data_IF_526760222042
#
_entry.id   IF_526760222042
#
_cell.length_a   1.000
_cell.length_b   1.000
_cell.length_c   1.000
_cell.angle_alpha   90.00
_cell.angle_beta   90.00
_cell.angle_gamma   90.00
#
_symmetry.space_group_name_H-M   'P 1'
#
loop_
_entity.id
_entity.type
_entity.pdbx_description
1 polymer ?
#
# COMPACT_ATOMS: atom_id res chain seq x y z
N UNK A 1 -5.67 -16.30 -5.65
CA UNK A 1 -4.84 -15.95 -3.54
C UNK A 1 -4.72 -14.67 -3.95
N UNK A 2 -5.03 -13.56 -3.09
CA UNK A 2 -3.99 -12.56 -2.86
C UNK A 2 -3.13 -12.52 -1.79
N UNK A 3 -1.71 -11.88 -2.14
CA UNK A 3 -0.77 -12.09 -1.23
C UNK A 3 -0.36 -10.17 -1.11
N UNK A 4 -0.81 -9.69 0.26
CA UNK A 4 -0.16 -8.61 0.89
C UNK A 4 0.56 -8.25 1.84
N UNK A 5 1.83 -7.64 1.55
CA UNK A 5 2.72 -7.76 3.05
C UNK A 5 2.49 -5.66 3.08
N UNK A 6 2.13 -5.49 3.60
CA UNK A 6 2.35 -3.87 4.36
C UNK A 6 2.67 -3.62 5.44
N UNK A 7 3.69 -2.33 5.06
CA UNK A 7 4.75 -1.96 5.54
C UNK A 7 4.31 -0.46 5.59
N UNK A 8 4.14 0.28 6.68
CA UNK A 8 4.24 1.91 6.15
C UNK A 8 5.07 2.19 5.77
N UNK A 9 4.36 2.86 4.57
CA UNK A 9 5.44 3.73 2.90
C UNK A 9 6.35 2.85 2.66
N UNK A 10 5.98 1.28 2.35
CA UNK A 10 6.30 -0.13 1.75
C UNK A 10 4.97 -1.22 1.33
N UNK A 11 4.25 -1.19 0.46
CA UNK A 11 3.47 -1.85 0.16
C UNK A 11 3.88 -2.96 -1.05
N UNK A 12 3.53 -4.50 -0.98
CA UNK A 12 3.69 -5.47 -1.93
C UNK A 12 2.37 -5.83 -2.14
N UNK A 13 1.82 -6.05 -3.06
CA UNK A 13 0.40 -7.18 -3.58
C UNK A 13 1.01 -7.92 -5.13
N UNK A 14 0.47 -9.39 -4.27
CA UNK A 14 0.71 -10.37 -5.45
C UNK A 14 -0.45 -10.48 -5.59
N UNK A 15 -1.46 -10.59 -6.70
CA UNK A 15 -2.76 -11.24 -7.31
C UNK A 15 -2.72 -12.66 -8.66
N UNK A 16 -3.07 -13.56 -8.57
CA UNK A 16 -3.51 -14.68 -9.36
C UNK A 16 -4.16 -15.03 -9.41
N UNK A 17 -5.01 -15.34 -10.64
CA UNK A 17 -6.60 -15.69 -10.84
C UNK A 17 -6.40 -16.91 -11.69
N UNK A 18 -7.36 -17.53 -11.93
CA UNK A 18 -7.61 -18.69 -12.50
C UNK A 18 -6.73 -18.72 -13.82
N UNK A 19 -7.12 -17.77 -14.77
CA UNK A 19 -6.86 -18.00 -16.22
C UNK A 19 -4.77 -18.09 -16.17
N UNK A 20 -4.11 -18.15 -15.17
CA UNK A 20 -3.05 -17.63 -15.17
C UNK A 20 -1.90 -16.67 -15.58
N UNK A 21 -3.41 -15.37 -15.06
CA UNK A 21 -2.77 -14.23 -15.38
C UNK A 21 -2.29 -13.40 -14.16
N UNK A 22 -1.41 -12.29 -13.67
CA UNK A 22 -0.74 -12.80 -12.40
C UNK A 22 -0.48 -10.92 -12.34
N UNK A 23 -0.90 -10.27 -11.09
CA UNK A 23 -0.05 -8.92 -11.19
C UNK A 23 0.33 -8.89 -10.21
N UNK A 24 1.89 -8.28 -9.68
CA UNK A 24 2.79 -7.64 -8.76
C UNK A 24 2.69 -6.13 -8.76
N UNK A 25 2.38 -5.80 -7.33
CA UNK A 25 2.60 -4.25 -7.18
C UNK A 25 3.21 -4.00 -6.19
N UNK A 26 4.30 -3.35 -6.04
CA UNK A 26 4.96 -2.42 -5.22
C UNK A 26 4.95 -0.79 -5.36
N UNK A 27 4.40 0.06 -4.15
CA UNK A 27 4.44 1.23 -3.63
C UNK A 27 5.67 1.03 -2.64
N UNK A 28 6.26 2.51 -3.24
CA UNK A 28 7.15 3.14 -1.81
C UNK A 28 7.18 4.66 -1.66
N UNK A 29 7.07 5.15 -0.59
CA UNK A 29 7.43 6.36 -0.11
C UNK A 29 8.38 6.39 1.43
N UNK A 30 9.03 7.41 1.43
CA UNK A 30 9.76 7.46 2.36
C UNK A 30 8.73 8.37 3.90
N UNK A 31 8.95 8.13 4.60
CA UNK A 31 8.04 8.36 5.87
C UNK A 31 7.52 10.08 6.28
N UNK A 32 8.61 10.69 5.68
CA UNK A 32 8.56 12.15 5.70
C UNK A 32 7.83 12.61 4.65
N UNK A 33 7.38 11.87 3.75
CA UNK A 33 6.26 12.20 2.65
C UNK A 33 4.66 11.97 2.90
N UNK A 34 4.62 11.54 4.19
CA UNK A 34 3.53 11.02 4.59
C UNK A 34 2.84 12.16 5.59
N UNK A 35 1.08 12.78 4.79
CA UNK A 35 0.83 13.80 6.03
C UNK A 35 -0.33 13.06 6.45
N UNK A 36 -0.16 13.17 7.85
CA UNK A 36 -1.84 12.73 8.94
C UNK A 36 -2.79 13.81 8.52
N UNK A 37 -3.79 12.81 8.37
CA UNK A 37 -4.95 14.22 8.30
C UNK A 37 -6.35 13.66 9.25
N UNK A 38 -5.61 14.06 10.42
CA UNK A 38 -7.33 13.62 10.91
C UNK A 38 -8.20 13.93 10.76
N UNK A 39 -9.84 13.31 10.74
CA UNK A 39 -10.86 13.60 10.71
C UNK A 39 -11.81 12.92 11.74
N UNK A 40 -12.62 13.44 12.21
CA UNK A 40 -13.81 12.55 12.98
C UNK A 40 -15.33 11.97 12.15
N UNK A 41 -14.99 10.89 12.97
CA UNK A 41 -16.18 9.91 12.28
C UNK A 41 -17.73 10.43 12.62
N UNK A 42 -18.56 9.88 11.90
CA UNK A 42 -20.54 10.29 12.45
C UNK A 42 -20.59 9.70 13.96
N UNK A 43 -19.16 8.65 14.44
CA UNK A 43 -19.33 7.99 15.61
C UNK A 43 -18.85 8.59 16.56
N UNK A 44 -18.06 10.01 16.19
CA UNK A 44 -17.21 10.79 17.21
C UNK A 44 -16.14 10.60 17.45
N UNK A 45 -15.27 9.69 16.38
CA UNK A 45 -14.09 8.47 16.89
C UNK A 45 -12.55 9.77 16.13
N UNK A 46 -11.86 10.19 16.18
CA UNK A 46 -10.70 10.18 15.11
C UNK A 46 -10.36 8.91 14.44
N UNK A 47 -10.16 9.31 13.38
CA UNK A 47 -9.87 8.60 12.19
C UNK A 47 -8.40 9.44 11.41
N UNK A 48 -7.48 8.50 11.46
CA UNK A 48 -5.92 9.12 11.33
C UNK A 48 -6.03 8.52 9.59
N UNK A 49 -5.84 9.89 8.52
CA UNK A 49 -5.45 9.04 7.36
C UNK A 49 -4.17 9.80 6.77
N UNK A 50 -3.48 8.59 6.68
CA UNK A 50 -1.45 8.89 6.65
C UNK A 50 -1.83 8.82 4.85
N UNK A 51 -1.59 10.16 4.21
CA UNK A 51 -1.26 10.52 2.69
C UNK A 51 -0.33 10.45 2.55
N UNK A 52 0.23 10.15 1.26
CA UNK A 52 1.64 10.48 0.45
C UNK A 52 0.88 10.88 -1.12
N UNK A 53 1.45 12.09 -1.77
CA UNK A 53 0.61 11.75 -2.99
C UNK A 53 1.85 11.66 -4.01
N UNK A 54 2.90 11.44 -3.76
CA UNK A 54 4.46 10.89 -4.12
C UNK A 54 4.79 10.12 -3.81
N UNK A 55 4.54 8.86 -3.98
CA UNK A 55 5.35 7.86 -4.04
C UNK A 55 5.61 6.94 -5.26
N UNK A 56 6.91 6.13 -5.19
CA UNK A 56 6.79 5.11 -6.22
C UNK A 56 6.21 3.96 -6.50
N UNK A 57 5.47 3.54 -7.60
CA UNK A 57 4.65 2.75 -7.43
C UNK A 57 5.27 2.06 -9.21
N UNK A 58 5.66 0.57 -8.71
CA UNK A 58 5.88 -0.37 -10.11
C UNK A 58 4.79 -1.48 -10.04
N UNK A 59 4.78 -1.74 -11.03
CA UNK A 59 3.62 -2.29 -11.54
C UNK A 59 3.95 -3.17 -12.56
N UNK A 60 4.10 -5.34 -12.35
CA UNK A 60 4.68 -6.16 -12.63
C UNK A 60 3.16 -6.98 -13.57
N UNK A 61 2.65 -7.15 -14.77
CA UNK A 61 1.65 -7.76 -15.30
C UNK A 61 2.35 -9.02 -15.83
N UNK A 62 1.89 -10.68 -15.51
CA UNK A 62 2.18 -11.79 -15.77
C UNK A 62 1.22 -12.43 -16.98
N UNK A 63 1.16 -12.98 -17.50
CA UNK A 63 0.77 -13.97 -18.31
C UNK A 63 1.79 -15.61 -18.69
N UNK A 64 0.92 -16.70 -17.70
CA UNK A 64 1.54 -18.21 -17.59
C UNK A 64 3.42 -17.71 -17.34
N UNK A 65 3.17 -16.84 -16.40
CA UNK A 65 4.71 -16.79 -15.86
C UNK A 65 5.98 -15.84 -17.06
N UNK A 66 4.87 -14.95 -17.93
CA UNK A 66 5.95 -14.31 -18.88
C UNK A 66 5.10 -12.90 -18.54
N UNK A 67 5.95 -12.11 -18.36
CA UNK A 67 6.08 -10.30 -18.08
C UNK A 67 5.32 -9.87 -19.80
N UNK A 68 4.08 -9.03 -19.84
CA UNK A 68 3.49 -8.67 -20.59
C UNK A 68 3.49 -6.94 -20.57
N UNK A 69 3.45 -6.52 -19.26
CA UNK A 69 3.42 -5.39 -19.00
C UNK A 69 4.10 -4.62 -17.52
N UNK A 70 5.16 -3.62 -18.29
CA UNK A 70 5.62 -3.19 -16.75
C UNK A 70 5.62 -1.70 -16.74
N UNK A 71 5.25 -1.42 -15.78
CA UNK A 71 4.98 0.14 -15.27
C UNK A 71 5.59 0.79 -14.21
N UNK A 72 6.31 1.74 -14.46
CA UNK A 72 6.58 2.64 -12.90
C UNK A 72 6.54 4.31 -13.04
N UNK A 73 6.23 4.42 -11.99
CA UNK A 73 5.53 5.92 -11.48
C UNK A 73 6.26 6.43 -10.66
N UNK A 74 6.71 8.06 -10.04
CA UNK A 74 6.70 8.87 -8.72
C UNK A 74 5.59 9.40 -8.42
N UNK A 75 4.68 9.73 -8.89
CA UNK A 75 3.61 10.45 -9.38
C UNK A 75 2.64 9.13 -8.27
N UNK A 76 2.76 8.19 -7.68
CA UNK A 76 1.83 7.89 -7.02
C UNK A 76 1.33 7.56 -5.69
N UNK A 77 -0.20 7.77 -5.34
CA UNK A 77 -0.17 8.54 -3.91
C UNK A 77 -0.22 7.00 -3.14
N UNK A 78 -0.05 6.68 -1.85
CA UNK A 78 -0.06 5.84 -0.86
C UNK A 78 -0.42 6.26 0.16
N UNK A 79 -1.97 5.66 0.66
CA UNK A 79 -2.72 5.83 1.72
C UNK A 79 -2.74 4.98 2.56
N UNK A 80 -2.86 5.09 3.98
CA UNK A 80 -2.89 4.25 5.07
C UNK A 80 -3.62 4.93 6.41
N UNK A 81 -4.57 4.43 6.35
CA UNK A 81 -6.02 4.69 7.49
C UNK A 81 -6.00 3.96 8.89
N UNK A 82 -6.29 4.82 9.94
CA UNK A 82 -6.42 3.90 10.96
C UNK A 82 -7.18 4.50 12.37
N UNK A 83 -7.61 4.24 13.07
CA UNK A 83 -8.33 4.39 14.55
C UNK A 83 -7.45 4.85 15.11
N UNK A 84 -5.96 3.99 15.27
CA UNK A 84 -5.00 4.06 16.82
C UNK A 84 -3.94 5.39 16.53
N UNK A 85 -3.80 6.12 17.09
CA UNK A 85 -3.00 7.56 16.92
C UNK A 85 -1.39 7.25 17.12
N UNK A 86 -1.19 5.89 18.07
CA UNK A 86 -0.11 5.24 18.44
C UNK A 86 0.51 4.61 17.00
N UNK A 87 -0.37 4.60 16.05
CA UNK A 87 0.27 2.93 15.10
C UNK A 87 1.47 3.69 14.14
N UNK A 88 1.86 4.59 14.28
CA UNK A 88 3.18 5.15 12.95
C UNK A 88 4.19 4.30 13.45
N UNK A 89 4.93 4.84 14.38
CA UNK A 89 6.48 4.11 14.75
C UNK A 89 6.18 2.51 14.29
N UNK A 90 5.65 1.65 15.23
CA UNK A 90 5.13 0.04 14.88
C UNK A 90 5.01 -0.16 13.79
N UNK A 91 4.45 0.15 12.81
CA UNK A 91 3.88 0.31 11.13
C UNK A 91 5.04 0.31 10.74
N UNK A 92 6.34 1.46 10.57
CA UNK A 92 7.82 0.95 9.94
C UNK A 92 8.61 0.05 9.68
N UNK A 93 8.07 -1.06 11.36
CA UNK A 93 8.72 -1.90 11.54
C UNK A 93 8.14 -3.38 11.32
N UNK A 94 6.74 -3.54 11.45
CA UNK A 94 5.57 -4.56 11.43
C UNK A 94 5.83 -5.17 10.44
N UNK A 95 5.34 -6.65 9.56
CA UNK A 95 5.04 -7.19 8.46
C UNK A 95 3.36 -7.42 9.01
N UNK A 96 2.42 -7.18 8.26
CA UNK A 96 1.05 -7.07 8.05
C UNK A 96 0.39 -7.63 7.15
N UNK A 97 0.05 -9.22 7.66
CA UNK A 97 -0.18 -10.13 7.04
C UNK A 97 -1.94 -10.18 7.02
N UNK A 98 -2.76 -9.81 6.18
CA UNK A 98 -3.96 -9.78 5.94
C UNK A 98 -4.65 -11.40 5.22
N UNK A 99 -5.31 -11.93 6.01
CA UNK A 99 -6.02 -13.18 5.93
C UNK A 99 -7.33 -13.13 4.65
#
# INVERSE_FOLDING_TARGET
PVRTDVKFGRWEVSARNRRGEEIHLSATAPRAKFMDLPFTTPQGRTYHDFETLRGHIHVKLYKYLKLIAELDTDEGGIEYGSFDSGALEPLFTSQVQLQ
#
